data_IF_985250962693
#
_entry.id   IF_985250962693
#
_cell.length_a   1.000
_cell.length_b   1.000
_cell.length_c   1.000
_cell.angle_alpha   90.00
_cell.angle_beta   90.00
_cell.angle_gamma   90.00
#
_symmetry.space_group_name_H-M   'P 1'
#
loop_
_entity.id
_entity.type
_entity.pdbx_description
1 polymer ?
#
# COMPACT_ATOMS: atom_id res chain seq x y z
N UNK A 1 -59.68 -30.49 65.28
CA UNK A 1 -59.23 -31.37 64.42
C UNK A 1 -59.65 -30.68 63.11
N UNK A 2 -60.13 -30.01 63.09
CA UNK A 2 -60.87 -29.12 61.35
C UNK A 2 -60.07 -28.23 60.81
N UNK A 3 -59.43 -27.21 61.90
CA UNK A 3 -59.29 -26.24 61.43
C UNK A 3 -57.57 -26.26 60.69
N UNK A 4 -56.45 -27.63 61.15
CA UNK A 4 -55.35 -27.73 60.31
C UNK A 4 -55.67 -27.56 59.20
N UNK A 5 -56.53 -28.64 59.02
CA UNK A 5 -56.34 -28.59 57.17
C UNK A 5 -56.90 -27.72 56.12
N UNK A 6 -57.38 -26.55 56.81
CA UNK A 6 -57.81 -25.61 56.01
C UNK A 6 -56.56 -24.83 56.15
N UNK A 7 -55.35 -24.52 56.47
CA UNK A 7 -54.12 -24.20 56.31
C UNK A 7 -53.22 -24.68 55.23
N UNK A 8 -53.75 -25.73 55.12
CA UNK A 8 -52.40 -26.67 53.94
C UNK A 8 -52.92 -26.51 52.71
N UNK A 9 -54.28 -26.30 52.32
CA UNK A 9 -54.95 -25.93 51.02
C UNK A 9 -54.45 -24.70 50.20
N UNK A 10 -54.19 -23.48 51.22
CA UNK A 10 -53.84 -22.16 50.72
C UNK A 10 -52.64 -21.98 50.38
N UNK A 11 -51.84 -22.75 51.14
CA UNK A 11 -50.07 -22.61 50.45
C UNK A 11 -50.01 -23.28 49.30
N UNK A 12 -50.50 -24.15 48.65
CA UNK A 12 -50.55 -24.62 47.54
C UNK A 12 -50.97 -24.41 46.13
N UNK A 13 -51.65 -22.86 45.95
CA UNK A 13 -51.89 -22.09 45.29
C UNK A 13 -51.27 -21.14 44.97
N UNK A 14 -49.80 -20.81 45.33
CA UNK A 14 -49.05 -19.53 44.97
C UNK A 14 -47.69 -20.07 44.51
N UNK A 15 -47.58 -21.81 43.91
CA UNK A 15 -46.54 -21.99 43.16
C UNK A 15 -46.83 -21.83 41.24
N UNK A 16 -46.09 -20.78 40.55
CA UNK A 16 -45.78 -21.29 39.75
C UNK A 16 -46.45 -19.73 38.56
N UNK A 17 -45.55 -18.95 39.03
CA UNK A 17 -45.58 -18.42 37.60
C UNK A 17 -44.13 -17.17 38.05
N UNK A 18 -42.93 -17.94 37.89
CA UNK A 18 -41.99 -17.84 37.42
C UNK A 18 -41.59 -17.54 36.53
N UNK A 19 -42.29 -16.12 35.89
CA UNK A 19 -41.68 -15.60 34.24
C UNK A 19 -40.26 -15.62 33.75
N UNK A 20 -39.92 -16.67 33.76
CA UNK A 20 -38.90 -16.53 32.92
C UNK A 20 -38.33 -15.65 31.97
N UNK A 21 -38.47 -14.34 32.00
CA UNK A 21 -37.95 -13.17 31.26
C UNK A 21 -37.10 -13.65 30.44
N UNK A 22 -36.51 -14.81 29.93
CA UNK A 22 -35.50 -14.92 28.72
C UNK A 22 -35.60 -13.81 28.05
N UNK A 23 -34.35 -12.87 28.26
CA UNK A 23 -33.49 -12.15 27.79
C UNK A 23 -33.31 -12.45 26.53
N UNK A 24 -33.44 -12.67 25.04
CA UNK A 24 -32.89 -12.81 24.34
C UNK A 24 -31.61 -12.81 23.97
N UNK A 25 -30.64 -13.80 24.77
CA UNK A 25 -28.99 -13.50 24.39
C UNK A 25 -29.41 -13.43 22.45
N UNK A 26 -29.23 -12.32 22.17
CA UNK A 26 -29.21 -11.74 20.90
C UNK A 26 -27.43 -12.18 20.52
N UNK A 27 -27.42 -13.03 20.45
CA UNK A 27 -25.82 -13.92 19.59
C UNK A 27 -25.64 -12.96 18.36
N UNK A 28 -25.08 -11.72 18.77
CA UNK A 28 -24.13 -11.23 18.12
C UNK A 28 -23.13 -12.23 17.22
N UNK A 29 -23.74 -12.95 15.69
CA UNK A 29 -22.96 -13.61 15.75
C UNK A 29 -22.11 -12.46 14.14
N UNK A 30 -20.87 -11.96 15.11
CA UNK A 30 -19.64 -11.18 14.42
C UNK A 30 -18.96 -12.08 13.63
N UNK A 31 -19.81 -11.95 12.65
CA UNK A 31 -18.85 -12.44 11.08
C UNK A 31 -17.49 -12.20 11.36
N UNK A 32 -16.54 -13.31 11.70
CA UNK A 32 -15.02 -13.49 11.66
C UNK A 32 -14.49 -12.93 9.97
N UNK A 33 -13.85 -11.55 10.24
CA UNK A 33 -13.21 -11.40 8.83
C UNK A 33 -12.79 -12.58 8.17
N UNK A 34 -13.17 -12.88 6.77
CA UNK A 34 -12.70 -13.77 5.86
C UNK A 34 -11.83 -12.88 4.83
N UNK A 35 -10.68 -12.77 5.11
CA UNK A 35 -9.79 -11.82 4.18
C UNK A 35 -9.95 -12.56 2.43
N UNK A 36 -9.97 -13.51 2.37
CA UNK A 36 -10.10 -14.51 1.06
C UNK A 36 -11.34 -13.56 0.30
N UNK A 37 -12.52 -13.40 0.96
CA UNK A 37 -13.51 -12.38 0.25
C UNK A 37 -13.16 -10.96 -0.19
N UNK A 38 -12.20 -10.46 0.54
CA UNK A 38 -11.48 -8.97 0.22
C UNK A 38 -10.77 -8.80 -1.24
N UNK A 39 -10.24 -10.01 -1.13
CA UNK A 39 -8.63 -10.45 -2.40
C UNK A 39 -9.09 -11.43 -3.10
N UNK A 40 -8.20 -10.84 -4.38
CA UNK A 40 -8.40 -12.08 -5.61
C UNK A 40 -6.89 -11.92 -6.12
N UNK A 41 -6.66 -13.03 -6.63
CA UNK A 41 -5.50 -13.60 -7.58
C UNK A 41 -4.99 -12.24 -8.40
N UNK A 42 -3.60 -11.60 -8.23
CA UNK A 42 -3.39 -11.01 -9.61
C UNK A 42 -2.49 -11.75 -10.40
N UNK A 43 -2.15 -12.22 -12.01
CA UNK A 43 -1.08 -12.47 -12.09
C UNK A 43 -0.51 -11.51 -11.97
N UNK A 44 1.28 -12.28 -11.54
CA UNK A 44 2.24 -10.88 -12.07
C UNK A 44 2.76 -10.38 -13.71
N UNK A 45 2.72 -9.04 -13.06
CA UNK A 45 3.61 -8.56 -14.62
C UNK A 45 4.32 -9.12 -15.81
N UNK A 46 4.22 -9.86 -16.75
CA UNK A 46 5.31 -9.94 -18.14
C UNK A 46 5.47 -8.41 -17.74
N UNK A 47 6.76 -8.26 -18.31
CA UNK A 47 7.56 -7.68 -19.20
C UNK A 47 6.84 -6.47 -19.33
N UNK A 48 7.27 -5.35 -18.30
CA UNK A 48 7.13 -3.99 -18.88
C UNK A 48 8.01 -3.28 -20.24
N UNK A 49 7.45 -3.19 -21.22
CA UNK A 49 7.53 -2.95 -21.84
C UNK A 49 7.77 -1.05 -21.63
N UNK A 50 8.44 -0.15 -21.69
CA UNK A 50 8.64 0.72 -21.36
C UNK A 50 8.81 1.30 -22.75
N UNK A 51 7.94 2.23 -23.07
CA UNK A 51 7.77 2.98 -24.55
C UNK A 51 8.85 3.64 -24.65
N UNK A 52 9.53 4.06 -25.86
CA UNK A 52 10.58 4.46 -26.50
C UNK A 52 10.45 5.99 -25.71
N UNK A 53 10.74 6.69 -25.12
CA UNK A 53 11.01 8.06 -24.58
C UNK A 53 10.81 8.70 -25.84
N UNK A 54 10.12 9.89 -25.56
CA UNK A 54 10.38 10.57 -26.40
C UNK A 54 11.18 11.27 -26.57
N UNK A 55 11.84 11.84 -27.44
CA UNK A 55 12.89 12.99 -27.44
C UNK A 55 13.94 13.59 -26.31
N UNK A 56 15.02 13.21 -25.85
CA UNK A 56 15.45 13.96 -24.72
C UNK A 56 15.17 15.44 -24.96
N UNK A 57 14.72 16.04 -23.57
CA UNK A 57 14.59 17.16 -23.32
C UNK A 57 15.99 17.75 -23.61
N UNK A 58 16.46 19.08 -24.00
CA UNK A 58 17.85 19.56 -24.28
C UNK A 58 18.82 19.27 -22.42
N UNK A 59 20.08 18.56 -23.68
CA UNK A 59 20.86 17.86 -22.76
C UNK A 59 21.17 18.49 -21.56
N UNK A 60 20.82 18.27 -20.33
CA UNK A 60 21.10 19.02 -18.84
C UNK A 60 22.19 18.16 -18.61
N UNK A 61 22.24 16.88 -18.24
CA UNK A 61 23.25 15.86 -18.58
C UNK A 61 23.64 14.84 -19.35
N UNK A 62 25.43 14.23 -19.08
CA UNK A 62 25.70 13.74 -20.17
C UNK A 62 24.81 12.94 -20.67
N UNK A 63 24.85 11.73 -22.05
CA UNK A 63 23.87 10.99 -22.93
C UNK A 63 24.54 9.79 -21.96
N UNK A 64 25.70 9.38 -21.86
CA UNK A 64 26.18 8.62 -21.02
C UNK A 64 25.57 7.87 -19.45
N UNK A 65 25.87 8.68 -18.71
CA UNK A 65 25.03 9.07 -17.83
C UNK A 65 23.32 8.78 -17.65
N UNK A 66 23.24 9.45 -18.49
CA UNK A 66 21.18 8.97 -18.35
C UNK A 66 21.09 7.85 -18.84
N UNK A 67 22.10 7.46 -19.72
CA UNK A 67 21.69 5.85 -20.52
C UNK A 67 21.53 4.61 -19.14
N UNK A 68 23.02 5.02 -18.42
CA UNK A 68 22.96 4.28 -17.18
C UNK A 68 22.37 4.55 -16.23
N UNK A 69 21.74 5.43 -16.23
CA UNK A 69 20.70 5.90 -15.41
C UNK A 69 19.06 4.78 -15.40
N UNK A 70 18.75 5.24 -16.80
CA UNK A 70 17.73 4.56 -17.43
C UNK A 70 17.84 2.73 -17.23
N UNK A 71 19.49 1.90 -17.13
CA UNK A 71 19.63 1.03 -17.27
C UNK A 71 19.56 0.60 -15.26
N UNK A 72 19.60 1.50 -14.66
CA UNK A 72 19.72 1.14 -12.93
C UNK A 72 18.56 1.33 -12.93
N UNK A 73 17.77 1.95 -13.42
CA UNK A 73 15.73 1.79 -13.06
C UNK A 73 14.91 1.33 -13.48
N UNK A 74 15.46 0.35 -14.84
CA UNK A 74 14.76 -0.37 -15.16
C UNK A 74 14.96 -1.70 -14.16
N UNK A 75 16.82 -2.02 -13.94
CA UNK A 75 17.20 -3.55 -13.32
C UNK A 75 16.23 -3.40 -11.91
N UNK A 76 16.29 -1.74 -11.73
CA UNK A 76 15.89 -1.90 -9.66
C UNK A 76 14.10 -2.15 -9.93
N UNK A 77 13.91 -2.32 -11.40
CA UNK A 77 12.28 -2.14 -11.32
C UNK A 77 11.55 -0.89 -10.78
N UNK A 78 11.67 -0.03 -10.49
CA UNK A 78 11.23 1.05 -10.07
C UNK A 78 9.81 1.82 -10.96
N UNK A 79 9.58 1.03 -12.63
CA UNK A 79 8.30 1.54 -13.19
C UNK A 79 7.42 0.64 -12.60
N UNK A 80 7.73 -0.60 -11.86
CA UNK A 80 6.62 -1.65 -11.43
C UNK A 80 5.63 -0.56 -10.38
N UNK A 81 6.50 -0.29 -9.73
CA UNK A 81 5.49 0.21 -8.51
C UNK A 81 5.07 1.99 -9.13
N UNK A 82 6.55 2.78 -9.71
CA UNK A 82 5.70 3.86 -9.81
C UNK A 82 5.03 4.50 -11.34
N UNK A 83 4.55 3.51 -12.16
CA UNK A 83 3.95 3.59 -13.01
C UNK A 83 2.78 3.06 -12.54
N UNK A 84 1.19 3.68 -12.94
CA UNK A 84 0.04 3.60 -12.73
C UNK A 84 -0.84 1.84 -13.29
N UNK A 85 -1.30 1.64 -12.76
CA UNK A 85 -1.83 0.26 -13.04
C UNK A 85 -0.20 -1.24 -12.93
N UNK A 86 0.29 -0.58 -13.33
CA UNK A 86 1.66 -1.77 -13.13
C UNK A 86 1.83 -2.72 -12.02
N UNK A 87 1.75 -2.27 -10.55
CA UNK A 87 1.35 -3.57 -9.73
C UNK A 87 0.41 -4.21 -10.40
N UNK A 88 -0.52 -4.30 -11.14
CA UNK A 88 -1.82 -5.26 -11.51
C UNK A 88 -1.96 -6.06 -12.59
N UNK A 89 -0.34 -5.89 -13.54
CA UNK A 89 -0.06 -6.13 -14.77
C UNK A 89 -0.81 -5.41 -15.46
N UNK A 90 -1.20 -4.17 -15.53
CA UNK A 90 -2.12 -2.75 -16.22
C UNK A 90 -1.49 -1.53 -16.36
N UNK A 91 0.04 -1.67 -16.92
CA UNK A 91 0.14 -0.37 -17.02
C UNK A 91 -0.25 0.57 -17.67
N UNK A 92 -0.85 1.74 -17.29
CA UNK A 92 -1.18 3.33 -17.89
C UNK A 92 0.29 3.78 -18.16
N UNK A 93 1.13 3.52 -19.51
CA UNK A 93 2.52 4.38 -20.15
C UNK A 93 2.37 5.78 -19.86
N UNK A 94 0.96 6.50 -20.48
CA UNK A 94 1.03 7.57 -20.29
C UNK A 94 0.97 8.05 -18.54
N UNK A 95 0.74 7.32 -17.81
CA UNK A 95 1.40 7.95 -16.38
C UNK A 95 3.17 7.02 -16.34
N UNK A 96 3.68 6.93 -17.06
CA UNK A 96 5.15 6.08 -16.36
C UNK A 96 6.17 6.64 -16.01
N UNK A 97 6.43 6.16 -14.51
CA UNK A 97 6.80 6.84 -13.83
C UNK A 97 6.31 8.07 -12.93
N UNK A 98 4.82 8.41 -13.12
CA UNK A 98 4.18 9.08 -12.75
C UNK A 98 3.62 8.85 -11.27
N UNK A 99 3.94 7.80 -10.11
CA UNK A 99 3.08 7.05 -9.19
C UNK A 99 1.81 6.50 -9.58
N UNK A 100 0.86 6.06 -8.76
CA UNK A 100 0.24 4.55 -9.00
C UNK A 100 -0.98 4.95 -7.87
N UNK A 101 -1.86 4.96 -8.27
CA UNK A 101 -3.28 5.06 -7.49
C UNK A 101 -3.70 3.62 -7.16
N UNK A 102 -2.67 2.72 -7.51
CA UNK A 102 -2.80 1.21 -6.76
C UNK A 102 -1.47 1.32 -5.97
N UNK A 103 -2.18 1.40 -4.59
CA UNK A 103 -1.24 1.05 -3.56
C UNK A 103 -0.44 0.44 -3.16
N UNK A 104 -0.11 -0.50 -2.24
CA UNK A 104 0.78 -1.33 -1.25
C UNK A 104 0.97 -1.37 -0.10
N UNK A 105 0.04 -2.40 0.58
CA UNK A 105 -0.50 -2.68 2.15
C UNK A 105 1.24 -3.12 2.22
N UNK A 106 1.12 -2.07 3.76
CA UNK A 106 2.60 -2.53 4.35
C UNK A 106 2.17 -3.47 5.66
N UNK A 107 1.01 -3.35 5.82
CA UNK A 107 0.35 -4.25 7.76
C UNK A 107 -0.03 -5.47 6.75
N UNK A 108 -0.71 -6.42 7.67
CA UNK A 108 -0.85 -8.02 7.12
C UNK A 108 -2.60 -7.73 6.97
N UNK A 109 -2.79 -7.63 5.74
CA UNK A 109 -4.36 -7.90 5.61
C UNK A 109 -5.45 -8.99 5.69
N UNK A 110 -4.77 -10.19 5.62
CA UNK A 110 -4.70 -11.30 6.24
C UNK A 110 -5.75 -10.95 8.11
N UNK A 111 -4.83 -10.35 8.66
CA UNK A 111 -5.31 -10.10 9.96
C UNK A 111 -6.10 -8.68 10.75
N UNK A 112 -5.78 -7.61 9.39
CA UNK A 112 -6.46 -6.68 9.27
C UNK A 112 -7.50 -5.77 8.48
N UNK A 113 -8.55 -6.05 8.50
CA UNK A 113 -9.47 -5.91 7.08
C UNK A 113 -9.26 -4.35 6.98
N UNK A 114 -8.33 -3.41 7.72
CA UNK A 114 -7.66 -2.31 7.07
C UNK A 114 -6.70 -2.34 7.09
N UNK A 115 -5.43 -3.00 6.34
CA UNK A 115 -4.09 -2.50 6.48
C UNK A 115 -3.99 -1.01 6.21
N UNK A 116 -2.36 -0.38 6.71
CA UNK A 116 -1.86 0.33 6.50
C UNK A 116 -1.23 0.35 4.43
N UNK A 117 -1.56 1.75 4.23
CA UNK A 117 -1.36 1.30 2.19
C UNK A 117 -0.45 2.74 2.30
N UNK A 118 0.56 2.24 1.39
CA UNK A 118 1.48 3.27 0.87
C UNK A 118 1.10 3.14 -0.83
N UNK A 119 1.13 4.79 -0.90
CA UNK A 119 0.88 4.57 -2.48
C UNK A 119 2.56 5.46 -3.26
N UNK A 120 2.98 4.76 -4.21
CA UNK A 120 4.19 5.00 -4.91
C UNK A 120 3.66 6.44 -6.02
N UNK A 121 4.90 7.12 -5.06
CA UNK A 121 4.79 8.48 -5.46
C UNK A 121 5.24 8.50 -6.74
N UNK A 122 4.84 9.87 -7.59
CA UNK A 122 5.56 10.73 -8.62
C UNK A 122 6.57 10.30 -9.05
N UNK A 123 7.38 10.16 -9.62
CA UNK A 123 8.99 10.28 -9.95
C UNK A 123 9.39 10.46 -11.04
N UNK A 124 8.13 11.56 -11.64
CA UNK A 124 8.75 12.92 -12.90
C UNK A 124 9.03 13.89 -12.23
N UNK A 125 10.01 14.70 -13.50
CA UNK A 125 10.67 15.72 -12.63
C UNK A 125 9.18 17.27 -12.76
N UNK A 126 7.86 16.79 -12.62
CA UNK A 126 7.12 17.68 -12.25
C UNK A 126 7.17 18.71 -10.94
N UNK A 127 6.55 19.18 -11.23
CA UNK A 127 7.42 20.67 -10.22
C UNK A 127 5.87 20.63 -8.63
N UNK A 128 4.73 20.53 -9.17
CA UNK A 128 3.50 20.40 -8.26
C UNK A 128 3.43 19.23 -7.83
N UNK A 129 3.62 18.05 -8.60
CA UNK A 129 3.24 16.62 -8.08
C UNK A 129 4.33 15.65 -8.05
N UNK A 130 5.83 15.40 -8.24
CA UNK A 130 6.87 15.12 -8.55
C UNK A 130 7.91 15.68 -7.72
N UNK A 131 9.22 15.03 -8.43
CA UNK A 131 10.17 15.47 -7.81
C UNK A 131 10.96 16.43 -8.56
N UNK A 132 10.35 17.44 -9.46
CA UNK A 132 10.64 18.68 -10.20
C UNK A 132 11.50 19.72 -9.35
N UNK A 133 11.15 19.88 -8.05
CA UNK A 133 12.19 20.58 -6.92
C UNK A 133 12.92 19.99 -6.29
N UNK A 134 13.29 18.74 -6.63
CA UNK A 134 14.21 18.16 -5.53
C UNK A 134 15.50 18.24 -6.27
N UNK A 135 16.66 18.71 -5.62
CA UNK A 135 18.24 18.51 -6.27
C UNK A 135 18.27 16.74 -6.78
N UNK A 136 19.59 16.39 -7.14
CA UNK A 136 20.13 15.78 -7.63
C UNK A 136 20.14 14.79 -5.96
N UNK A 137 21.06 15.48 -4.67
CA UNK A 137 21.43 15.40 -3.96
C UNK A 137 20.43 14.63 -2.62
N UNK A 138 19.17 15.05 -3.14
CA UNK A 138 17.62 15.14 -2.38
C UNK A 138 17.44 13.78 -2.91
N UNK A 139 17.52 12.99 -4.31
CA UNK A 139 17.42 11.80 -4.70
C UNK A 139 18.41 11.15 -4.48
N UNK A 140 19.50 11.42 -4.54
CA UNK A 140 20.66 10.12 -3.97
C UNK A 140 20.29 10.12 -2.06
N UNK A 141 20.26 11.11 -1.34
CA UNK A 141 19.93 10.61 -0.32
C UNK A 141 18.96 10.03 0.15
N UNK A 142 17.59 9.91 -0.43
CA UNK A 142 16.49 9.64 -0.63
C UNK A 142 16.46 7.79 -0.70
N UNK A 143 17.38 7.39 -2.20
CA UNK A 143 17.97 6.10 -2.21
C UNK A 143 18.62 5.55 -1.14
N UNK A 144 19.67 5.87 -0.34
CA UNK A 144 20.41 5.75 0.07
C UNK A 144 19.62 5.37 1.89
N UNK A 145 19.26 6.69 2.04
CA UNK A 145 18.61 6.46 3.52
C UNK A 145 16.88 6.69 3.60
N UNK A 146 16.55 6.35 2.63
CA UNK A 146 14.90 6.41 3.15
C UNK A 146 14.56 7.87 3.22
N UNK A 147 15.94 8.43 3.40
CA UNK A 147 14.76 9.95 4.32
C UNK A 147 14.25 11.07 2.73
N UNK A 148 13.12 11.35 2.72
CA UNK A 148 12.14 12.40 1.99
C UNK A 148 12.82 13.82 2.51
N UNK A 149 12.61 14.73 1.44
CA UNK A 149 12.83 15.98 1.98
C UNK A 149 11.90 16.10 2.96
N UNK A 150 11.88 16.78 4.41
CA UNK A 150 11.07 16.89 5.30
C UNK A 150 11.28 16.20 6.49
N UNK A 151 12.25 15.41 6.61
CA UNK A 151 12.79 14.74 7.88
C UNK A 151 12.08 13.25 7.98
N UNK A 152 11.19 12.88 6.89
CA UNK A 152 10.48 11.71 6.79
C UNK A 152 11.38 10.24 6.21
N UNK A 153 11.12 9.24 6.84
CA UNK A 153 11.88 8.41 6.69
C UNK A 153 10.62 7.46 6.03
N UNK A 154 11.04 7.23 4.64
CA UNK A 154 10.17 6.01 4.01
C UNK A 154 9.80 4.39 4.57
N UNK A 155 8.51 3.85 4.66
CA UNK A 155 8.69 2.71 4.58
C UNK A 155 9.66 1.84 3.71
N UNK A 156 9.99 1.01 4.64
CA UNK A 156 10.70 -0.24 3.71
C UNK A 156 9.89 -0.82 2.62
N UNK A 157 9.04 -0.37 2.20
CA UNK A 157 8.04 -1.02 1.18
C UNK A 157 8.72 -0.35 -0.26
N UNK A 158 9.13 0.51 -0.15
CA UNK A 158 10.36 0.65 -1.45
C UNK A 158 11.37 0.32 -0.53
N UNK A 159 12.49 -0.38 -1.18
CA UNK A 159 13.29 -1.24 -0.81
C UNK A 159 15.00 -0.05 -1.34
N UNK A 160 14.71 0.41 -0.03
CA UNK A 160 15.61 1.61 0.30
C UNK A 160 17.09 0.65 0.81
N UNK A 161 16.43 0.18 1.48
CA UNK A 161 17.65 -0.44 2.66
C UNK A 161 18.53 -1.29 1.70
N UNK A 162 17.98 -1.97 0.45
CA UNK A 162 18.83 -2.79 -0.57
C UNK A 162 19.67 -1.59 -1.27
N UNK A 163 19.08 0.15 -1.59
CA UNK A 163 19.58 0.44 -2.31
C UNK A 163 20.67 1.34 -1.92
N UNK A 164 20.99 1.41 -0.50
CA UNK A 164 21.61 1.56 0.26
C UNK A 164 23.43 1.48 0.03
N UNK A 165 23.41 0.55 -1.06
CA UNK A 165 24.86 -0.02 -1.45
C UNK A 165 24.92 0.20 -2.58
N UNK A 166 23.87 1.03 -3.36
CA UNK A 166 24.04 1.43 -4.78
C UNK A 166 25.23 2.41 -4.60
N UNK A 167 26.43 2.79 -5.86
CA UNK A 167 27.34 3.48 -5.63
C UNK A 167 27.38 4.36 -6.21
N UNK A 168 28.36 5.23 -6.23
CA UNK A 168 27.56 6.88 -5.94
C UNK A 168 27.68 6.94 -7.53
N UNK A 169 28.16 6.84 -8.58
CA UNK A 169 28.14 7.45 -9.84
C UNK A 169 26.26 6.59 -10.17
N UNK A 170 26.06 5.22 -9.94
CA UNK A 170 24.61 4.91 -9.84
C UNK A 170 23.86 5.85 -9.62
N UNK A 171 23.96 5.82 -8.42
CA UNK A 171 23.03 6.78 -7.66
C UNK A 171 22.81 7.94 -8.61
N UNK A 172 23.58 8.72 -8.82
CA UNK A 172 23.80 10.15 -9.30
C UNK A 172 23.05 10.12 -10.87
N UNK A 173 23.42 8.56 -11.51
CA UNK A 173 23.41 8.18 -12.81
C UNK A 173 21.82 7.77 -12.85
N UNK A 174 21.14 7.78 -11.60
CA UNK A 174 19.70 7.25 -11.35
C UNK A 174 18.99 8.58 -11.35
N UNK A 175 19.47 9.88 -10.22
CA UNK A 175 18.74 11.38 -10.46
C UNK A 175 18.51 11.77 -11.86
N UNK A 176 20.23 11.82 -12.76
CA UNK A 176 19.69 12.10 -13.93
C UNK A 176 19.16 11.60 -15.07
N UNK A 177 18.70 10.77 -14.53
CA UNK A 177 17.49 9.87 -15.44
C UNK A 177 16.14 10.77 -15.15
N UNK A 178 16.31 10.30 -14.15
CA UNK A 178 14.64 10.47 -13.35
C UNK A 178 14.54 12.40 -13.98
N UNK A 179 15.53 12.92 -13.23
CA UNK A 179 15.21 14.33 -13.69
C UNK A 179 15.20 14.88 -15.29
N UNK A 180 15.49 14.00 -16.41
CA UNK A 180 15.55 13.70 -17.94
C UNK A 180 14.13 13.56 -18.29
N UNK A 181 13.55 12.82 -17.61
CA UNK A 181 12.10 12.36 -18.49
C UNK A 181 11.41 13.25 -18.00
N UNK A 182 10.17 13.42 -19.27
CA UNK A 182 9.34 14.42 -19.27
C UNK A 182 8.22 14.91 -18.08
N UNK A 183 7.73 15.80 -17.55
CA UNK A 183 7.45 16.06 -16.18
C UNK A 183 5.54 15.59 -17.00
N UNK A 184 5.19 14.59 -15.79
CA UNK A 184 4.03 14.79 -16.04
C UNK A 184 3.06 14.88 -14.64
N UNK A 185 2.35 15.72 -15.08
CA UNK A 185 1.29 16.19 -13.98
C UNK A 185 0.42 14.73 -13.30
N UNK A 186 0.62 14.37 -12.02
CA UNK A 186 -0.36 13.20 -11.94
C UNK A 186 -0.58 13.05 -10.19
N UNK A 187 -1.23 13.56 -9.33
CA UNK A 187 -1.35 13.17 -8.43
C UNK A 187 -1.80 12.07 -7.24
N UNK A 188 -0.92 11.40 -6.94
CA UNK A 188 -1.65 9.89 -6.26
C UNK A 188 -2.53 9.95 -4.91
N UNK A 189 -2.96 9.44 -4.49
CA UNK A 189 -3.69 9.33 -3.09
C UNK A 189 -3.02 9.50 -2.07
N UNK A 190 -3.33 9.75 -0.84
CA UNK A 190 -2.53 9.89 0.22
C UNK A 190 -2.27 8.37 1.16
N UNK A 191 -1.08 8.34 1.56
CA UNK A 191 -1.12 7.44 2.40
C UNK A 191 -1.92 6.82 3.64
N UNK A 192 -2.58 5.99 3.80
CA UNK A 192 -3.57 5.53 5.04
C UNK A 192 -2.89 4.33 6.11
N UNK A 193 -3.11 5.37 6.72
CA UNK A 193 -2.41 4.38 7.95
C UNK A 193 -3.32 2.62 8.37
N UNK A 194 -2.58 2.18 9.27
CA UNK A 194 -3.49 1.03 10.07
C UNK A 194 -4.65 1.14 10.71
N UNK A 195 -5.70 0.46 9.95
CA UNK A 195 -7.10 0.98 10.66
C UNK A 195 -8.04 1.73 9.99
N UNK A 196 -7.59 2.44 9.41
CA UNK A 196 -8.02 3.30 8.11
C UNK A 196 -8.28 2.65 7.17
N UNK A 197 -9.66 3.18 6.74
CA UNK A 197 -10.20 2.47 4.84
C UNK A 197 -9.45 3.30 4.25
N UNK A 198 -8.91 2.42 3.08
CA UNK A 198 -8.03 3.18 1.77
C UNK A 198 -9.42 3.33 0.76
N UNK A 199 -8.78 4.12 0.45
CA UNK A 199 -10.28 5.21 -0.67
C UNK A 199 -10.11 4.43 -2.07
N UNK A 200 -8.60 3.85 -2.35
CA UNK A 200 -8.50 3.69 -3.43
C UNK A 200 -7.65 2.25 -3.57
N UNK A 201 -7.73 1.33 -4.99
CA UNK A 201 -7.14 0.04 -4.68
C UNK A 201 -5.83 -0.01 -4.13
N UNK A 202 -5.03 -1.50 -3.49
CA UNK A 202 -4.37 -1.85 -3.22
C UNK A 202 -3.71 -3.36 -3.51
N UNK A 203 -2.16 -3.64 -3.44
CA UNK A 203 -1.71 -4.50 -3.54
C UNK A 203 -1.48 -5.22 -2.33
N UNK A 204 -1.00 -6.56 -1.97
CA UNK A 204 -0.52 -6.94 -0.83
C UNK A 204 0.74 -7.75 -1.49
N UNK A 205 1.86 -7.87 -0.97
CA UNK A 205 3.27 -8.49 -1.05
C UNK A 205 3.03 -9.73 0.41
N UNK A 206 3.27 -10.81 0.62
CA UNK A 206 3.15 -11.29 2.03
C UNK A 206 3.71 -12.40 1.57
N UNK A 207 4.54 -12.93 2.55
CA UNK A 207 5.10 -13.91 2.86
C UNK A 207 4.87 -15.21 3.60
N UNK A 208 4.03 -15.98 3.24
CA UNK A 208 3.49 -16.88 4.39
C UNK A 208 4.42 -18.37 4.65
N UNK A 209 4.16 -18.79 5.42
CA UNK A 209 5.26 -20.03 5.42
C UNK A 209 4.17 -21.09 6.18
N UNK A 210 3.97 -22.57 5.54
CA UNK A 210 3.33 -23.28 6.09
C UNK A 210 3.42 -23.94 7.17
N UNK A 211 2.79 -24.11 8.07
CA UNK A 211 2.70 -24.73 9.17
C UNK A 211 3.09 -26.20 9.72
N UNK A 212 3.12 -27.31 8.20
CA UNK A 212 3.39 -28.65 7.88
C UNK A 212 4.72 -28.60 7.74
#
# INVERSE_FOLDING_TARGET
>A
MHELIRLFRLAARMSGVVCLLGLPFSTACTSAYNPLQDFESVSPATELEIPKASAPRAAKYPSEQVTRGKYMVKLLGCGICHTDGALVGEPDYALNMAGSRIGIAYSNPMENKYPGVVYPSNITPDIETGIGSWSESDIVRLLRSGEASHDRQLLAVMPWPTYAWIVDSDALAIAAYLRSLPPVKHQVPENVSTGQRASSPYVHFGFYRSRH
#
